data_IF_318226736748
#
_entry.id   IF_318226736748
#
_cell.length_a   1.000
_cell.length_b   1.000
_cell.length_c   1.000
_cell.angle_alpha   90.00
_cell.angle_beta   90.00
_cell.angle_gamma   90.00
#
_symmetry.space_group_name_H-M   'P 1'
#
loop_
_entity.id
_entity.type
_entity.pdbx_description
1 polymer ?
#
# COMPACT_ATOMS: atom_id res chain seq x y z
N UNK A 1 12.00 20.79 -14.54
CA UNK A 1 11.61 19.70 -13.94
C UNK A 1 12.21 18.17 -14.51
N UNK A 2 12.61 17.46 -14.38
CA UNK A 2 12.41 16.29 -14.78
C UNK A 2 12.45 15.67 -13.95
N UNK A 3 11.28 15.17 -13.38
CA UNK A 3 11.10 13.74 -12.65
C UNK A 3 11.47 13.03 -13.10
N UNK A 4 12.26 12.06 -12.04
CA UNK A 4 13.02 10.37 -12.79
C UNK A 4 11.57 9.57 -12.41
N UNK A 5 11.25 9.41 -13.81
CA UNK A 5 10.71 8.46 -14.77
C UNK A 5 11.79 7.30 -14.86
N UNK A 6 11.45 6.95 -13.61
CA UNK A 6 12.23 5.61 -12.97
C UNK A 6 11.30 4.25 -12.88
N UNK A 7 12.14 3.13 -13.49
CA UNK A 7 11.15 1.69 -13.03
C UNK A 7 10.35 1.65 -11.30
N UNK A 8 11.34 2.55 -10.63
CA UNK A 8 11.38 2.09 -9.23
C UNK A 8 10.28 3.87 -9.01
N UNK A 9 9.62 4.50 -9.96
CA UNK A 9 9.26 5.64 -9.64
C UNK A 9 7.14 4.94 -9.78
N UNK A 10 7.19 3.89 -10.97
CA UNK A 10 6.51 3.40 -11.72
C UNK A 10 6.00 2.68 -10.57
N UNK A 11 7.00 1.53 -9.95
CA UNK A 11 6.41 0.22 -8.92
C UNK A 11 5.66 1.02 -7.52
N UNK A 12 6.58 2.23 -7.28
CA UNK A 12 6.12 2.92 -6.32
C UNK A 12 4.21 3.49 -6.76
N UNK A 13 4.14 3.71 -7.58
CA UNK A 13 2.74 3.99 -8.23
C UNK A 13 1.63 3.07 -7.90
N UNK A 14 2.35 2.36 -8.73
CA UNK A 14 1.67 1.16 -8.81
C UNK A 14 1.33 0.34 -7.34
N UNK A 15 2.08 0.34 -6.36
CA UNK A 15 1.54 -0.16 -4.86
C UNK A 15 0.66 0.99 -4.03
N UNK A 16 0.97 2.34 -4.73
CA UNK A 16 -0.71 3.38 -3.90
C UNK A 16 -2.14 2.47 -4.91
N UNK A 17 -1.70 2.13 -5.96
CA UNK A 17 -2.62 1.34 -6.44
C UNK A 17 -3.31 0.49 -6.15
N UNK A 18 -2.19 -0.40 -5.94
CA UNK A 18 -2.85 -1.63 -5.00
C UNK A 18 -3.28 -1.44 -3.68
N UNK A 19 -2.82 -0.58 -3.26
CA UNK A 19 -3.39 0.34 -1.56
C UNK A 19 -4.65 0.52 -2.39
N UNK A 20 -5.11 1.37 -3.09
CA UNK A 20 -6.01 1.80 -2.91
C UNK A 20 -7.23 0.29 -3.61
N UNK A 21 -7.26 0.06 -4.51
CA UNK A 21 -7.57 -1.62 -4.76
C UNK A 21 -7.86 -2.41 -3.15
N UNK A 22 -6.95 -2.32 -2.23
CA UNK A 22 -7.31 -2.93 -0.86
C UNK A 22 -8.13 -2.50 -0.16
N UNK A 23 -8.33 -1.42 -0.33
CA UNK A 23 -8.42 -0.80 1.16
C UNK A 23 -10.34 0.21 0.71
N UNK A 24 -10.23 -0.01 -0.58
CA UNK A 24 -11.31 1.38 -1.40
C UNK A 24 -11.10 2.47 -1.06
N UNK A 25 -10.23 3.21 -0.74
CA UNK A 25 -9.80 4.55 -0.41
C UNK A 25 -9.13 5.24 -1.20
N UNK A 26 -9.10 6.53 -1.27
CA UNK A 26 -8.11 7.04 -1.97
C UNK A 26 -6.52 7.56 -1.65
N UNK A 27 -5.44 7.83 -2.71
CA UNK A 27 -4.76 8.14 -2.50
C UNK A 27 -4.38 9.46 -1.49
N UNK A 28 -5.22 10.18 -1.15
CA UNK A 28 -5.40 11.37 -0.52
C UNK A 28 -6.50 11.54 -0.16
N UNK A 29 -7.01 10.91 0.80
CA UNK A 29 -8.70 11.03 1.52
C UNK A 29 -8.30 11.83 2.96
N UNK A 30 -7.44 12.79 2.81
CA UNK A 30 -7.37 13.36 3.75
C UNK A 30 -6.16 14.53 3.58
N UNK A 31 -6.06 15.85 3.83
CA UNK A 31 -4.91 16.45 3.18
C UNK A 31 -3.76 16.40 4.05
N UNK A 32 -3.71 15.57 4.78
CA UNK A 32 -2.42 15.64 5.34
C UNK A 32 -2.18 14.10 5.83
N UNK A 33 -2.36 13.25 5.42
CA UNK A 33 -1.98 11.69 5.63
C UNK A 33 -2.04 11.30 3.86
N UNK A 34 -0.96 10.67 3.54
CA UNK A 34 -0.60 9.79 2.71
C UNK A 34 -1.54 8.32 2.93
N UNK A 35 -1.81 7.40 1.79
CA UNK A 35 -2.90 6.44 2.12
C UNK A 35 -1.74 5.39 2.34
N UNK A 36 -0.05 5.45 1.38
CA UNK A 36 0.85 4.73 1.78
C UNK A 36 1.16 4.85 3.26
N UNK A 37 1.19 6.05 4.02
CA UNK A 37 1.90 6.19 5.60
C UNK A 37 0.81 5.89 6.37
N UNK A 38 -0.29 5.83 6.12
CA UNK A 38 -1.05 5.10 7.49
C UNK A 38 -0.83 3.50 7.17
N UNK A 39 -0.77 3.04 5.63
CA UNK A 39 -1.39 1.47 5.33
C UNK A 39 0.32 0.76 6.32
N UNK A 40 1.25 1.01 5.78
CA UNK A 40 3.08 0.61 5.77
C UNK A 40 2.80 0.01 7.37
N UNK A 41 2.61 0.73 7.97
CA UNK A 41 2.22 0.18 9.80
C UNK A 41 1.90 -1.45 9.96
N UNK A 42 0.59 -1.11 9.03
CA UNK A 42 -0.41 -2.11 9.36
C UNK A 42 -0.35 -3.69 8.44
N UNK A 43 1.06 -4.04 7.15
CA UNK A 43 1.17 -4.22 6.03
C UNK A 43 1.73 -5.44 6.67
N UNK A 44 1.95 -6.36 7.96
CA UNK A 44 2.94 -7.13 8.69
C UNK A 44 2.09 -7.33 9.53
N UNK A 45 0.87 -6.77 9.77
CA UNK A 45 -0.18 -7.32 10.67
C UNK A 45 -1.13 -8.23 10.43
N UNK A 46 -1.24 -9.22 10.50
CA UNK A 46 -2.83 -10.48 9.65
C UNK A 46 -4.30 -9.50 9.96
N UNK A 47 -4.23 -9.23 11.58
CA UNK A 47 -5.52 -8.54 12.35
C UNK A 47 -5.78 -6.79 11.90
N UNK A 48 -4.61 -6.56 11.86
CA UNK A 48 -4.90 -5.20 10.85
C UNK A 48 -5.14 -4.97 9.64
N UNK A 49 -4.36 -6.13 8.96
CA UNK A 49 -4.62 -6.24 7.37
C UNK A 49 -6.21 -6.45 7.36
N UNK A 50 -7.14 -7.47 7.73
CA UNK A 50 -8.48 -7.52 8.05
C UNK A 50 -9.36 -6.48 7.79
N UNK A 51 -8.56 -5.45 8.74
CA UNK A 51 -9.41 -3.95 9.02
C UNK A 51 -9.33 -3.27 7.96
N UNK A 52 -7.92 -3.04 6.97
CA UNK A 52 -8.08 -2.52 6.05
C UNK A 52 -8.93 -2.52 4.89
N UNK A 53 -9.26 -3.77 4.61
CA UNK A 53 -9.86 -4.23 3.15
C UNK A 53 -11.10 -3.56 3.46
N UNK A 54 -11.41 -3.36 2.02
CA UNK A 54 -12.78 -2.60 1.50
C UNK A 54 -13.98 -3.19 2.20
N UNK A 55 -14.31 -2.80 2.69
CA UNK A 55 -16.01 -3.41 3.72
C UNK A 55 -16.74 -3.82 2.26
N UNK A 56 -16.72 -3.64 1.28
CA UNK A 56 -17.30 -3.89 0.03
C UNK A 56 -17.08 -5.59 -0.14
N UNK A 57 -15.59 -5.80 -0.28
CA UNK A 57 -15.75 -7.14 -0.12
C UNK A 57 -16.12 -8.15 0.74
N UNK A 58 -16.60 -7.69 1.75
CA UNK A 58 -17.52 -8.82 2.52
C UNK A 58 -16.54 -9.92 3.57
N UNK A 59 -15.27 -10.08 3.24
CA UNK A 59 -14.50 -11.25 3.82
C UNK A 59 -14.16 -11.96 2.86
N UNK A 60 -14.86 -11.69 1.30
CA UNK A 60 -15.11 -12.62 0.37
C UNK A 60 -13.42 -12.85 0.18
N UNK A 61 -12.01 -13.01 0.36
CA UNK A 61 -11.07 -13.18 0.39
C UNK A 61 -10.18 -14.21 0.95
N UNK A 62 -9.80 -15.05 0.10
CA UNK A 62 -8.39 -15.82 1.46
C UNK A 62 -7.71 -15.45 1.98
N UNK A 63 -7.85 -15.51 3.20
CA UNK A 63 -6.81 -14.97 4.20
C UNK A 63 -5.35 -15.27 3.48
N UNK A 64 -4.72 -16.03 3.17
CA UNK A 64 -3.38 -16.22 2.49
C UNK A 64 -3.08 -15.49 1.09
N UNK A 65 -4.34 -15.02 0.36
CA UNK A 65 -3.92 -13.96 -1.11
C UNK A 65 -3.69 -12.60 -0.36
N UNK A 66 -4.88 -12.45 0.68
CA UNK A 66 -4.47 -11.46 1.41
C UNK A 66 -3.10 -11.26 1.97
N UNK A 67 -2.70 -11.81 2.77
CA UNK A 67 -1.28 -11.54 3.05
C UNK A 67 -0.33 -11.58 2.38
N UNK A 68 -0.30 -12.49 1.11
CA UNK A 68 0.64 -12.10 0.09
C UNK A 68 0.66 -10.57 -0.68
N UNK A 69 -0.88 -10.54 -0.86
CA UNK A 69 -0.85 -8.99 -1.83
C UNK A 69 -0.21 -7.81 -0.65
N UNK A 70 -0.54 -8.24 0.31
CA UNK A 70 0.39 -7.66 1.46
C UNK A 70 1.74 -7.27 1.32
N UNK A 71 2.01 -8.29 0.93
CA UNK A 71 3.78 -8.49 1.04
C UNK A 71 4.25 -7.51 -0.54
N UNK A 72 3.51 -8.20 -1.04
CA UNK A 72 3.90 -7.49 -2.95
C UNK A 72 3.71 -5.52 -2.08
N UNK A 73 2.44 -4.97 -2.12
CA UNK A 73 2.30 -3.91 -1.85
C UNK A 73 3.60 -3.14 -0.65
N UNK A 74 3.55 -3.98 0.16
CA UNK A 74 5.02 -3.31 1.06
C UNK A 74 6.45 -3.50 0.33
N UNK A 75 6.66 -4.25 -0.61
CA UNK A 75 7.78 -4.10 -1.66
C UNK A 75 7.85 -3.04 -2.74
N UNK A 76 6.36 -2.60 -2.67
CA UNK A 76 6.12 -1.64 -4.10
C UNK A 76 5.92 -0.18 -3.48
N UNK A 77 5.38 -0.25 -1.99
CA UNK A 77 6.06 0.98 -1.55
C UNK A 77 6.95 0.96 -1.08
N UNK A 78 8.18 0.26 -0.49
CA UNK A 78 9.35 0.55 0.35
C UNK A 78 10.20 1.55 -0.10
N UNK A 79 10.44 2.56 -0.05
CA UNK A 79 10.54 3.72 0.00
C UNK A 79 12.45 2.99 0.31
N UNK A 80 13.36 3.05 -0.42
CA UNK A 80 14.46 2.83 0.49
C UNK A 80 14.97 4.15 0.46
N UNK A 81 14.85 4.44 2.07
CA UNK A 81 15.37 5.33 2.30
C UNK A 81 16.59 5.32 2.33
N UNK A 82 17.51 6.11 1.02
CA UNK A 82 18.62 6.27 0.53
C UNK A 82 19.19 6.54 1.93
N UNK A 83 20.34 5.65 1.86
CA UNK A 83 21.21 5.70 3.32
C UNK A 83 21.16 6.84 4.43
N UNK A 84 21.09 7.14 5.75
CA UNK A 84 22.15 8.32 6.24
C UNK A 84 23.67 8.17 5.94
N UNK A 85 23.91 8.69 5.08
CA UNK A 85 25.43 8.84 5.19
C UNK A 85 25.81 9.84 6.12
#
# INVERSE_FOLDING_TARGET
>A
MSGQYTLKSDVYKFGIVMLELLTGRKPFDRPEQSLVQWATPQLHDIDALDRMVDPVLKGLYPAKSLSRFADVVALCVQVKTLHPS
#
